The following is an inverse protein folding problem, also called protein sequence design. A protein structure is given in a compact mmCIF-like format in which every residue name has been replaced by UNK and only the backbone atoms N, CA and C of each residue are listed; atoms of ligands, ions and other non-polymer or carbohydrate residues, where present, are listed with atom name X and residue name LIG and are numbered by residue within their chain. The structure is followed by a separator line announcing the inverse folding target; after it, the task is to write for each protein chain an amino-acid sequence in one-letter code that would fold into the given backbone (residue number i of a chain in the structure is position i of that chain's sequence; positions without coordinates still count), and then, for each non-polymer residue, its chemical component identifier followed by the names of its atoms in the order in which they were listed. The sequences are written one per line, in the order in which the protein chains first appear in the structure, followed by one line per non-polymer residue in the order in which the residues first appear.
data_IF_906487165521
#
_entry.id   IF_906487165521
#
_cell.length_a   1.000
_cell.length_b   1.000
_cell.length_c   1.000
_cell.angle_alpha   90.00
_cell.angle_beta   90.00
_cell.angle_gamma   90.00
#
_symmetry.space_group_name_H-M   'P 1'
#
loop_
_entity.id
_entity.type
_entity.pdbx_description
1 polymer ?
#
# COMPACT_ATOMS: atom_id res chain seq x y z
N UNK A 1 -27.58 2.83 8.00
CA UNK A 1 -26.41 4.12 7.12
C UNK A 1 -25.89 3.42 6.83
N UNK A 2 -25.67 4.08 5.45
CA UNK A 2 -24.27 3.59 4.56
C UNK A 2 -23.12 4.25 5.39
N UNK A 3 -22.22 3.32 5.92
CA UNK A 3 -20.79 4.24 5.86
C UNK A 3 -19.85 4.21 4.88
N UNK A 4 -20.05 5.77 4.43
CA UNK A 4 -19.05 5.40 3.26
C UNK A 4 -17.59 5.69 3.97
N UNK A 5 -16.30 4.75 3.77
CA UNK A 5 -15.18 5.49 3.97
C UNK A 5 -14.84 7.03 3.99
N UNK A 6 -14.95 7.54 5.00
CA UNK A 6 -14.67 9.03 5.29
C UNK A 6 -12.97 9.15 5.09
N UNK A 7 -12.00 9.44 3.80
CA UNK A 7 -11.14 9.60 3.70
C UNK A 7 -10.40 8.63 3.01
N UNK A 8 -9.52 8.46 1.79
CA UNK A 8 -8.92 7.53 1.23
C UNK A 8 -7.79 6.67 1.58
N UNK A 9 -7.90 5.54 1.35
CA UNK A 9 -6.53 4.36 1.90
C UNK A 9 -5.43 4.83 1.43
N UNK A 10 -4.48 5.09 2.06
CA UNK A 10 -2.90 5.57 1.68
C UNK A 10 -2.02 4.46 1.56
N UNK A 11 -0.99 4.07 0.55
CA UNK A 11 -0.20 2.99 0.61
C UNK A 11 1.06 3.89 0.62
N UNK A 12 2.16 3.46 1.46
CA UNK A 12 3.47 3.52 1.74
C UNK A 12 4.48 2.80 1.69
N UNK A 13 5.54 3.13 0.61
CA UNK A 13 6.78 1.89 0.61
C UNK A 13 8.01 2.44 1.62
N UNK A 14 8.23 1.89 2.99
CA UNK A 14 8.86 1.82 3.73
C UNK A 14 10.73 2.09 3.30
N UNK A 15 10.97 1.49 2.34
CA UNK A 15 12.02 1.23 1.29
C UNK A 15 12.54 2.37 0.48
N UNK A 16 11.32 3.16 0.10
CA UNK A 16 11.23 4.25 -0.76
C UNK A 16 11.64 5.59 -0.20
N UNK A 17 12.99 5.69 -0.05
CA UNK A 17 13.73 6.65 0.51
C UNK A 17 13.52 7.84 -0.28
N UNK A 18 13.69 8.37 -1.25
CA UNK A 18 13.94 9.01 -2.01
C UNK A 18 12.22 10.00 -2.33
N UNK A 19 10.71 9.22 -1.88
CA UNK A 19 9.70 8.64 -1.90
C UNK A 19 9.12 9.28 -3.54
N UNK A 20 9.72 9.02 -4.48
CA UNK A 20 9.42 8.72 -5.73
C UNK A 20 8.37 7.91 -5.87
N UNK A 21 8.43 6.83 -5.24
CA UNK A 21 6.67 6.39 -5.44
C UNK A 21 6.88 4.55 -6.27
N UNK A 22 8.36 4.72 -6.48
CA UNK A 22 9.05 3.29 -7.39
C UNK A 22 10.50 3.08 -6.63
N UNK A 23 10.62 1.51 -5.99
CA UNK A 23 11.50 1.25 -5.72
C UNK A 23 12.36 0.44 -6.57
N UNK A 24 13.64 1.18 -6.76
CA UNK A 24 14.29 0.79 -7.64
C UNK A 24 15.85 0.53 -6.92
N UNK A 25 16.98 0.21 -7.62
CA UNK A 25 18.31 -0.04 -7.53
C UNK A 25 18.42 -0.85 -5.64
N UNK A 26 19.02 0.38 -5.02
CA UNK A 26 19.49 -0.06 -4.09
C UNK A 26 17.79 0.08 -2.77
N UNK A 27 16.95 0.61 -3.50
CA UNK A 27 15.64 0.17 -2.51
C UNK A 27 14.71 -1.15 -2.90
N UNK A 28 15.88 -2.10 -3.72
CA UNK A 28 15.03 -3.19 -4.15
C UNK A 28 16.15 -3.88 -3.40
N UNK A 29 16.27 -3.65 -2.45
CA UNK A 29 17.54 -5.04 -1.60
C UNK A 29 16.90 -6.39 -1.02
N UNK A 30 16.93 -7.73 -1.94
CA UNK A 30 16.11 -8.59 -2.16
C UNK A 30 14.68 -8.70 -3.24
N UNK A 31 14.30 -9.99 -2.40
CA UNK A 31 12.89 -10.47 -3.18
C UNK A 31 11.44 -10.31 -2.96
N UNK A 32 11.60 -9.19 -1.58
CA UNK A 32 10.67 -9.08 -0.30
C UNK A 32 10.46 -7.25 -0.48
N UNK A 33 9.52 -6.81 -0.42
CA UNK A 33 9.03 -5.39 -0.14
C UNK A 33 8.41 -5.36 1.21
N UNK A 34 7.73 -4.06 1.97
CA UNK A 34 7.35 -3.81 2.88
C UNK A 34 6.87 -2.60 2.60
N UNK A 35 4.99 -2.83 2.36
CA UNK A 35 4.11 -1.59 2.38
C UNK A 35 3.46 -1.64 3.73
N UNK A 36 2.90 -0.49 3.84
CA UNK A 36 1.76 0.05 5.29
C UNK A 36 1.02 0.58 4.23
N UNK A 37 -0.28 -0.30 4.06
CA UNK A 37 -1.71 0.75 3.96
C UNK A 37 -2.13 1.23 5.34
N UNK A 38 -2.76 2.61 5.63
CA UNK A 38 -3.33 2.96 6.40
C UNK A 38 -4.57 3.20 6.04
N UNK A 39 -5.65 2.79 6.79
CA UNK A 39 -7.23 2.99 6.68
C UNK A 39 -7.56 3.81 7.21
N UNK A 40 -8.00 4.99 7.28
CA UNK A 40 -8.54 6.30 7.91
C UNK A 40 -10.14 6.14 8.86
N UNK A 41 -10.77 5.16 8.51
CA UNK A 41 -11.57 4.55 9.65
C UNK A 41 -12.34 2.83 9.37
N UNK A 42 -11.95 2.41 10.22
CA UNK A 42 -12.31 1.05 9.94
C UNK A 42 -13.09 0.14 11.17
N UNK A 43 -14.32 0.03 11.25
CA UNK A 43 -15.14 -0.68 12.48
C UNK A 43 -15.58 -2.03 12.07
N UNK A 44 -16.63 -2.49 13.76
CA UNK A 44 -16.63 -3.23 13.48
C UNK A 44 -17.63 -4.12 12.55
N UNK A 45 -17.34 -5.01 12.17
CA UNK A 45 -18.30 -5.35 10.67
C UNK A 45 -17.61 -5.43 9.51
N UNK A 46 -16.94 -4.53 9.26
CA UNK A 46 -16.34 -3.98 7.58
C UNK A 46 -15.36 -5.16 7.54
N UNK A 47 -15.01 -5.16 5.93
CA UNK A 47 -14.40 -6.17 5.38
C UNK A 47 -13.16 -5.24 4.68
N UNK A 48 -12.36 -5.71 5.01
CA UNK A 48 -10.85 -5.45 4.46
C UNK A 48 -10.40 -6.39 3.12
N UNK A 49 -10.46 -5.44 1.99
CA UNK A 49 -9.85 -6.76 0.52
C UNK A 49 -9.03 -5.92 -0.65
N UNK A 50 -7.41 -7.14 -0.42
CA UNK A 50 -6.23 -6.37 -0.62
C UNK A 50 -5.90 -7.12 -2.17
N UNK A 51 -6.00 -6.54 -3.01
CA UNK A 51 -5.35 -6.94 -4.53
C UNK A 51 -4.07 -6.12 -4.94
N UNK A 52 -3.12 -7.12 -4.89
CA UNK A 52 -1.77 -6.85 -5.58
C UNK A 52 -1.48 -7.42 -6.96
N UNK A 53 -1.44 -6.49 -7.80
CA UNK A 53 -1.30 -6.71 -9.36
C UNK A 53 0.15 -6.33 -9.07
N UNK A 54 0.91 -7.31 -10.08
CA UNK A 54 2.09 -7.21 -10.31
C UNK A 54 2.33 -7.14 -11.81
N UNK A 55 3.02 -6.17 -13.09
CA UNK A 55 3.23 -6.39 -13.77
C UNK A 55 4.74 -6.88 -14.46
N UNK A 56 5.18 -7.50 -15.13
CA UNK A 56 6.29 -7.92 -15.43
C UNK A 56 7.17 -6.87 -16.49
N UNK A 57 8.16 -5.52 -15.30
CA UNK A 57 8.62 -4.87 -16.05
C UNK A 57 10.18 -5.73 -16.81
N UNK A 58 10.12 -5.90 -17.93
CA UNK A 58 10.77 -6.51 -19.18
C UNK A 58 12.03 -5.46 -18.96
#
# INVERSE_FOLDING_TARGET
MKRTLLGKPSVEYLDDKDNNQVLLGEELVGNTTSVKINLPYIGEGDKVSITINGEEYG
#
